data_IF_813726828465
#
_entry.id   IF_813726828465
#
_cell.length_a   1.000
_cell.length_b   1.000
_cell.length_c   1.000
_cell.angle_alpha   90.00
_cell.angle_beta   90.00
_cell.angle_gamma   90.00
#
_symmetry.space_group_name_H-M   'P 1'
#
loop_
_entity.id
_entity.type
_entity.pdbx_description
1 polymer ?
#
# COMPACT_ATOMS: atom_id res chain seq x y z
N UNK A 1 17.85 -70.67 -61.62
CA UNK A 1 16.82 -69.87 -60.84
C UNK A 1 16.80 -69.95 -59.55
N UNK A 2 17.68 -69.10 -58.47
CA UNK A 2 18.04 -69.19 -57.14
C UNK A 2 17.35 -67.78 -56.77
N UNK A 3 16.28 -68.11 -55.62
CA UNK A 3 15.68 -67.11 -54.93
C UNK A 3 16.26 -67.25 -53.70
N UNK A 4 16.32 -65.86 -53.31
CA UNK A 4 17.03 -65.59 -51.91
C UNK A 4 16.08 -65.26 -51.40
N UNK A 5 15.81 -65.92 -50.51
CA UNK A 5 14.88 -65.44 -49.41
C UNK A 5 15.20 -64.57 -48.36
N UNK A 6 15.56 -63.04 -47.93
CA UNK A 6 15.44 -62.53 -46.95
C UNK A 6 15.37 -62.25 -45.58
N UNK A 7 16.06 -62.71 -44.70
CA UNK A 7 15.48 -62.81 -43.22
C UNK A 7 14.97 -61.59 -42.85
N UNK A 8 13.80 -61.15 -42.38
CA UNK A 8 14.02 -60.04 -42.09
C UNK A 8 14.07 -60.20 -40.31
N UNK A 9 15.24 -59.86 -39.41
CA UNK A 9 15.70 -59.87 -37.78
C UNK A 9 14.97 -58.54 -37.69
N UNK A 10 13.87 -58.92 -36.96
CA UNK A 10 12.81 -58.37 -35.89
C UNK A 10 13.81 -58.22 -34.44
N UNK A 11 14.54 -57.07 -34.47
CA UNK A 11 15.13 -56.51 -33.14
C UNK A 11 13.82 -55.99 -32.11
N UNK A 12 13.30 -57.11 -31.44
CA UNK A 12 12.35 -56.59 -30.24
C UNK A 12 12.95 -55.80 -29.60
N UNK A 13 12.81 -54.15 -29.42
CA UNK A 13 12.93 -53.35 -28.34
C UNK A 13 12.09 -53.99 -27.38
N UNK A 14 12.78 -54.33 -25.85
CA UNK A 14 12.22 -54.17 -24.95
C UNK A 14 12.35 -52.63 -24.26
N UNK A 15 10.94 -52.49 -24.24
CA UNK A 15 10.53 -51.25 -23.37
C UNK A 15 10.79 -51.36 -22.31
N UNK A 16 11.84 -50.83 -21.55
CA UNK A 16 11.57 -51.07 -19.90
C UNK A 16 10.38 -50.26 -19.14
N UNK A 17 9.25 -51.40 -18.74
CA UNK A 17 8.31 -50.80 -17.49
C UNK A 17 9.40 -49.53 -16.56
N UNK A 18 9.05 -48.36 -17.11
CA UNK A 18 8.39 -47.51 -15.75
C UNK A 18 8.08 -47.77 -14.51
N UNK A 19 8.69 -48.34 -14.02
CA UNK A 19 7.99 -48.41 -12.72
C UNK A 19 7.43 -47.12 -12.26
N UNK A 20 6.29 -47.05 -12.09
CA UNK A 20 5.48 -45.84 -11.68
C UNK A 20 4.79 -46.43 -9.89
N UNK A 21 5.79 -46.00 -9.51
CA UNK A 21 5.52 -45.94 -7.98
C UNK A 21 4.67 -45.16 -7.31
N UNK A 22 3.30 -45.47 -7.25
CA UNK A 22 2.10 -45.08 -6.73
C UNK A 22 2.63 -44.42 -4.83
N UNK A 23 1.96 -43.56 -4.88
CA UNK A 23 1.78 -42.90 -3.50
C UNK A 23 1.11 -43.43 -3.13
N UNK A 24 1.78 -43.96 -1.05
CA UNK A 24 0.35 -44.77 -0.33
C UNK A 24 -0.21 -43.72 0.26
N UNK A 25 -1.31 -43.86 1.04
CA UNK A 25 -2.15 -42.89 1.68
C UNK A 25 -1.97 -42.49 3.02
N UNK A 26 -1.13 -43.64 3.32
CA UNK A 26 -0.86 -43.09 4.47
C UNK A 26 0.50 -42.11 4.80
N UNK A 27 1.54 -42.12 3.47
CA UNK A 27 2.35 -41.27 3.35
C UNK A 27 2.00 -39.80 3.22
N UNK A 28 0.83 -40.08 2.48
CA UNK A 28 -0.23 -38.40 1.99
C UNK A 28 -0.75 -38.26 3.43
N UNK A 29 -1.04 -38.90 4.40
CA UNK A 29 -2.00 -38.48 5.44
C UNK A 29 -0.83 -38.37 6.73
N UNK A 30 0.86 -38.15 6.38
CA UNK A 30 1.79 -38.22 7.14
C UNK A 30 2.34 -36.91 7.37
N UNK A 31 2.46 -36.26 5.97
CA UNK A 31 3.10 -35.31 4.98
C UNK A 31 2.03 -34.34 5.84
N UNK A 32 0.30 -34.18 5.41
CA UNK A 32 -0.63 -32.87 5.75
C UNK A 32 -0.77 -32.67 7.15
N UNK A 33 -0.27 -34.22 7.93
CA UNK A 33 -0.14 -33.95 9.05
C UNK A 33 0.75 -33.04 9.71
N UNK A 34 1.96 -32.92 9.18
CA UNK A 34 3.41 -32.06 9.12
C UNK A 34 3.04 -30.77 9.28
N UNK A 35 2.63 -30.55 7.84
CA UNK A 35 2.49 -29.56 7.08
C UNK A 35 1.11 -28.72 8.39
N UNK A 36 0.21 -29.15 8.74
CA UNK A 36 -0.98 -28.73 9.76
C UNK A 36 -0.04 -28.39 10.96
N UNK A 37 0.96 -29.10 11.31
CA UNK A 37 1.08 -28.83 12.89
C UNK A 37 2.17 -27.50 12.42
N UNK A 38 3.05 -27.13 11.46
CA UNK A 38 3.75 -25.73 11.06
C UNK A 38 3.00 -24.84 11.14
N UNK A 39 2.09 -25.10 10.04
CA UNK A 39 0.57 -24.05 9.67
C UNK A 39 0.31 -23.50 10.58
N UNK A 40 -0.41 -24.38 11.87
CA UNK A 40 -0.67 -23.82 13.10
C UNK A 40 0.10 -22.50 13.85
N UNK A 41 1.11 -22.81 13.68
CA UNK A 41 2.56 -21.97 14.24
C UNK A 41 2.83 -20.79 13.72
N UNK A 42 2.59 -20.88 12.02
CA UNK A 42 3.47 -19.94 11.48
C UNK A 42 2.27 -18.89 10.81
N UNK A 43 0.95 -19.64 11.04
CA UNK A 43 -0.13 -18.55 10.41
C UNK A 43 -0.65 -17.74 11.26
N UNK A 44 -0.52 -17.38 12.48
CA UNK A 44 -0.63 -16.44 13.40
C UNK A 44 0.44 -15.44 13.42
N UNK A 45 1.89 -15.37 13.24
CA UNK A 45 3.34 -15.07 13.07
C UNK A 45 2.74 -14.05 11.72
N UNK A 46 2.76 -14.95 10.94
CA UNK A 46 2.95 -13.95 9.65
C UNK A 46 1.48 -13.29 9.43
N UNK A 47 0.08 -13.32 9.97
CA UNK A 47 -0.90 -12.11 10.33
C UNK A 47 -0.39 -10.71 10.56
N UNK A 48 0.42 -10.99 12.25
CA UNK A 48 1.16 -10.32 12.79
C UNK A 48 2.32 -9.01 12.27
N UNK A 49 2.94 -9.96 11.15
CA UNK A 49 4.02 -9.55 10.65
C UNK A 49 3.09 -8.45 9.29
N UNK A 50 2.44 -9.36 8.27
CA UNK A 50 1.46 -8.02 7.58
C UNK A 50 0.50 -7.36 7.99
N UNK A 51 0.07 -7.42 9.70
CA UNK A 51 -0.65 -5.55 9.97
C UNK A 51 0.65 -4.87 10.01
N UNK A 52 1.77 -5.07 10.84
CA UNK A 52 2.96 -4.42 11.47
C UNK A 52 3.77 -3.79 9.65
N UNK A 53 3.48 -4.65 8.52
CA UNK A 53 4.08 -4.14 7.31
C UNK A 53 2.91 -3.25 6.88
N UNK A 54 1.85 -3.23 7.20
CA UNK A 54 0.64 -2.25 6.31
C UNK A 54 0.58 -1.43 7.34
N UNK A 55 0.83 -0.91 8.72
CA UNK A 55 0.98 -0.13 9.52
C UNK A 55 2.07 0.73 9.06
N UNK A 56 3.26 0.17 8.35
CA UNK A 56 4.59 0.80 8.76
C UNK A 56 4.91 1.51 7.12
N UNK A 57 3.56 0.96 5.98
CA UNK A 57 3.42 1.58 5.18
C UNK A 57 2.17 2.89 4.87
N UNK A 58 1.45 2.60 5.69
CA UNK A 58 0.45 3.57 5.98
C UNK A 58 1.16 5.35 6.94
N UNK A 59 2.49 4.80 7.60
CA UNK A 59 2.96 5.78 8.24
C UNK A 59 4.16 6.19 6.70
N UNK A 60 4.72 5.71 6.43
CA UNK A 60 5.45 5.75 4.97
C UNK A 60 4.09 6.76 3.99
N UNK A 61 3.14 6.62 4.00
CA UNK A 61 2.26 7.19 2.63
C UNK A 61 1.59 8.74 3.55
N UNK A 62 1.87 8.78 4.77
CA UNK A 62 1.43 10.35 5.55
C UNK A 62 2.91 11.01 5.04
N UNK A 63 3.86 10.19 5.72
CA UNK A 63 5.18 11.21 5.34
C UNK A 63 5.62 12.01 3.92
N UNK A 64 4.87 10.87 3.03
CA UNK A 64 5.20 11.45 1.29
C UNK A 64 4.00 12.70 1.33
N UNK A 65 2.61 12.49 2.22
CA UNK A 65 1.76 13.41 1.85
C UNK A 65 1.96 14.59 2.57
N UNK A 66 2.92 14.85 4.03
CA UNK A 66 3.33 16.19 4.71
C UNK A 66 4.62 16.58 3.59
N UNK A 67 5.44 15.85 2.91
CA UNK A 67 6.38 16.29 2.28
C UNK A 67 5.66 16.73 0.85
N UNK A 68 4.68 16.17 -0.08
CA UNK A 68 4.07 17.05 -0.97
C UNK A 68 3.49 18.03 -0.51
N UNK A 69 3.06 18.48 0.21
CA UNK A 69 2.19 19.51 1.05
C UNK A 69 3.48 20.54 0.82
N UNK A 70 4.27 20.14 1.79
CA UNK A 70 5.33 21.42 1.82
C UNK A 70 5.91 21.78 0.81
N UNK A 71 6.10 20.59 0.01
CA UNK A 71 7.00 20.81 -1.72
C UNK A 71 5.73 22.14 -2.55
N UNK A 72 4.29 21.57 -2.48
CA UNK A 72 3.69 22.65 -2.95
C UNK A 72 3.39 23.85 -2.19
N UNK A 73 3.36 24.21 -0.93
CA UNK A 73 3.48 25.13 -0.45
C UNK A 73 4.83 25.92 -0.86
N UNK A 74 5.93 25.63 -1.07
CA UNK A 74 6.81 25.97 -1.27
C UNK A 74 7.38 26.87 -2.74
N UNK A 75 6.47 26.00 -3.55
CA UNK A 75 6.67 25.97 -5.05
C UNK A 75 5.60 26.17 -5.77
N UNK A 76 4.38 26.33 -5.47
CA UNK A 76 3.20 26.27 -6.23
C UNK A 76 1.75 27.42 -5.18
N UNK A 77 1.49 26.60 -3.92
CA UNK A 77 0.60 27.28 -3.13
C UNK A 77 0.98 28.80 -2.50
N UNK A 78 2.07 29.63 -2.82
CA UNK A 78 2.42 30.52 -2.11
C UNK A 78 2.06 30.82 -1.22
N UNK A 79 2.69 29.47 -0.02
CA UNK A 79 2.83 29.39 1.20
C UNK A 79 1.45 28.72 1.78
N UNK A 80 0.87 27.56 1.34
CA UNK A 80 -0.44 27.83 1.58
C UNK A 80 -0.31 26.05 0.77
N UNK A 81 -1.48 24.80 1.49
CA UNK A 81 -1.52 24.07 1.39
C UNK A 81 -2.35 23.15 0.68
N UNK A 82 -2.41 22.29 -0.68
CA UNK A 82 -3.36 21.67 -1.26
C UNK A 82 -4.64 21.28 -0.25
N UNK A 83 -5.89 21.09 -0.82
CA UNK A 83 -7.18 20.69 0.07
C UNK A 83 -7.32 18.95 -0.04
N UNK A 84 -6.99 18.68 -1.29
CA UNK A 84 -6.93 17.38 -1.42
C UNK A 84 -6.22 16.64 -2.19
N UNK A 85 -5.82 15.19 -2.40
CA UNK A 85 -4.64 14.62 -2.78
C UNK A 85 -4.80 15.03 -4.43
N UNK A 86 -6.09 14.81 -4.83
CA UNK A 86 -6.22 15.18 -6.21
C UNK A 86 -5.64 16.41 -6.63
N UNK A 87 -5.86 17.56 -5.96
CA UNK A 87 -4.93 18.51 -6.73
C UNK A 87 -2.90 18.49 -5.91
N UNK A 88 -2.67 17.44 -4.95
CA UNK A 88 -1.40 17.31 -5.18
C UNK A 88 -1.13 16.51 -6.45
N UNK A 89 -1.39 15.82 -7.02
CA UNK A 89 -1.49 14.32 -8.12
C UNK A 89 -1.78 15.02 -9.24
N UNK A 90 -1.89 16.69 -9.35
CA UNK A 90 -2.07 17.50 -10.32
C UNK A 90 -0.61 17.84 -10.98
N UNK A 91 0.02 17.75 -11.95
CA UNK A 91 1.10 18.65 -11.91
C UNK A 91 0.94 20.00 -12.87
N UNK A 92 1.93 20.70 -12.34
CA UNK A 92 1.73 21.69 -12.82
C UNK A 92 1.78 22.37 -13.99
N UNK A 93 1.65 23.63 -14.55
CA UNK A 93 1.25 23.79 -16.02
C UNK A 93 2.54 23.55 -16.61
N UNK A 94 3.31 23.07 -17.45
CA UNK A 94 3.93 22.83 -18.24
C UNK A 94 5.04 21.56 -17.40
N UNK A 95 4.50 21.13 -16.21
CA UNK A 95 5.84 20.03 -15.78
C UNK A 95 5.48 18.60 -16.43
N UNK A 96 5.84 17.75 -15.91
CA UNK A 96 5.50 16.21 -16.08
C UNK A 96 5.37 15.58 -14.80
N UNK A 97 5.45 16.35 -14.03
CA UNK A 97 5.53 15.21 -12.58
C UNK A 97 4.70 16.13 -11.65
N UNK A 98 3.44 15.10 -10.81
CA UNK A 98 2.86 16.12 -9.84
C UNK A 98 3.89 16.05 -8.24
N UNK A 99 3.14 16.52 -7.20
CA UNK A 99 3.41 17.10 -6.06
C UNK A 99 3.04 15.19 -5.28
N UNK A 100 2.77 14.18 -6.25
CA UNK A 100 2.77 13.21 -5.33
C UNK A 100 2.49 12.44 -6.27
N UNK A 101 2.79 10.75 -6.16
CA UNK A 101 2.79 9.22 -7.28
C UNK A 101 1.29 9.44 -6.81
N UNK A 102 1.77 8.33 -8.09
CA UNK A 102 -0.50 8.23 -8.99
C UNK A 102 -0.81 6.80 -8.01
N UNK A 103 0.08 5.96 -7.18
CA UNK A 103 -0.86 5.38 -5.67
C UNK A 103 -1.17 6.23 -4.64
N UNK A 104 -1.34 7.81 -4.21
CA UNK A 104 -2.41 8.33 -3.62
C UNK A 104 -2.77 9.96 -4.07
N UNK A 105 -3.10 9.64 -5.57
CA UNK A 105 -3.56 10.92 -6.13
C UNK A 105 -4.80 10.98 -6.21
N UNK A 106 -5.63 10.29 -5.28
CA UNK A 106 -6.87 10.15 -5.23
C UNK A 106 -7.36 9.84 -3.49
N UNK A 107 -8.76 11.06 -2.99
CA UNK A 107 -9.25 11.52 -2.20
C UNK A 107 -10.55 10.60 -1.80
N UNK A 108 -10.61 9.72 -1.60
CA UNK A 108 -9.71 8.50 -0.76
C UNK A 108 -9.10 7.93 -1.17
N UNK A 109 -7.63 7.75 -1.05
CA UNK A 109 -6.94 6.67 -2.12
C UNK A 109 -6.46 5.31 -0.93
N UNK A 110 -6.18 4.12 -1.62
CA UNK A 110 -6.34 2.71 -0.94
C UNK A 110 -5.04 2.16 -1.10
N UNK A 111 -4.05 1.99 0.01
CA UNK A 111 -3.26 1.39 0.06
C UNK A 111 -2.71 0.67 1.67
N UNK A 112 -2.07 -0.50 1.14
CA UNK A 112 -1.82 -1.31 2.07
C UNK A 112 -2.93 -1.90 2.96
N UNK A 113 -4.12 -1.98 2.44
CA UNK A 113 -5.49 -2.30 3.44
C UNK A 113 -5.62 -1.07 4.57
N UNK A 114 -5.10 0.30 4.36
CA UNK A 114 -5.46 1.77 4.51
C UNK A 114 -5.76 2.73 4.07
N UNK A 115 -7.10 3.29 3.94
CA UNK A 115 -7.50 4.24 3.64
C UNK A 115 -6.55 5.80 3.77
N UNK A 116 -6.28 6.45 3.01
CA UNK A 116 -5.73 7.74 2.87
C UNK A 116 -6.35 8.98 2.72
N UNK A 117 -6.79 9.67 3.30
CA UNK A 117 -7.48 10.84 2.83
C UNK A 117 -6.88 11.94 3.66
N UNK A 118 -7.15 13.28 2.97
CA UNK A 118 -6.83 15.12 3.16
C UNK A 118 -8.09 15.73 3.31
N UNK A 119 -8.28 15.87 4.46
CA UNK A 119 -9.11 17.08 5.09
C UNK A 119 -8.68 18.42 4.70
N UNK A 120 -9.18 19.38 3.75
CA UNK A 120 -8.69 20.99 4.22
C UNK A 120 -9.53 21.68 5.32
N UNK A 121 -8.69 21.95 5.90
CA UNK A 121 -8.72 22.91 6.99
C UNK A 121 -9.16 24.47 6.54
N UNK A 122 -8.87 25.52 7.30
CA UNK A 122 -8.93 26.47 7.19
C UNK A 122 -8.61 27.18 5.48
N UNK A 123 -9.85 27.36 4.81
CA UNK A 123 -9.49 28.32 3.44
C UNK A 123 -8.51 29.63 3.95
N UNK A 124 -7.36 29.84 2.61
CA UNK A 124 -6.69 30.91 2.60
C UNK A 124 -7.36 31.77 1.97
N UNK A 125 -8.57 32.52 2.27
CA UNK A 125 -9.02 33.61 1.64
C UNK A 125 -7.62 34.70 1.43
N UNK A 126 -7.64 35.03 -0.17
CA UNK A 126 -7.03 36.09 -0.74
C UNK A 126 -5.66 35.58 -1.33
N UNK A 127 -5.57 34.02 -0.87
CA UNK A 127 -4.41 33.59 -1.86
C UNK A 127 -4.53 33.21 -3.15
N UNK A 128 -3.48 33.41 -4.12
CA UNK A 128 -3.70 33.48 -5.50
C UNK A 128 -3.79 32.05 -5.95
N UNK A 129 -3.99 32.00 -7.31
CA UNK A 129 -4.35 30.80 -7.81
C UNK A 129 -3.18 29.98 -7.58
N UNK A 130 -3.18 28.73 -7.48
CA UNK A 130 -1.90 27.71 -7.46
C UNK A 130 -1.56 27.73 -9.15
N UNK A 131 0.01 26.89 -9.14
CA UNK A 131 0.56 26.62 -10.33
C UNK A 131 -0.17 25.29 -11.02
N UNK A 132 -1.32 24.36 -10.07
CA UNK A 132 -1.64 23.51 -10.70
C UNK A 132 -3.60 23.33 -11.27
N UNK A 133 -3.53 24.72 -10.99
CA UNK A 133 -4.97 24.87 -10.93
C UNK A 133 -5.91 25.17 -10.32
N UNK A 134 -5.71 24.98 -9.11
CA UNK A 134 -6.21 25.72 -7.82
C UNK A 134 -7.07 27.00 -7.97
N UNK A 135 -8.20 27.48 -7.88
CA UNK A 135 -8.77 28.56 -8.11
C UNK A 135 -8.42 29.59 -7.09
N UNK A 136 -7.80 30.50 -7.32
CA UNK A 136 -7.50 31.92 -6.06
C UNK A 136 -8.58 31.82 -4.92
N UNK A 137 -8.13 31.30 -3.39
CA UNK A 137 -8.93 31.21 -2.63
C UNK A 137 -9.11 29.54 -2.23
N UNK A 138 -8.93 29.20 -3.41
CA UNK A 138 -9.22 27.81 -3.13
C UNK A 138 -8.05 26.62 -2.25
N UNK A 139 -7.23 27.14 -1.98
CA UNK A 139 -5.84 26.21 -1.23
C UNK A 139 -6.00 26.56 -0.09
N UNK A 140 -5.54 25.49 0.95
CA UNK A 140 -5.72 26.61 2.58
C UNK A 140 -4.70 26.29 3.54
N UNK A 141 -5.09 27.08 4.74
CA UNK A 141 -3.68 27.69 5.33
C UNK A 141 -3.55 26.19 6.26
N UNK A 142 -4.44 25.20 6.92
CA UNK A 142 -3.99 24.08 7.39
C UNK A 142 -4.46 23.11 6.19
N UNK A 143 -4.03 21.57 6.96
CA UNK A 143 -5.01 20.21 6.34
C UNK A 143 -4.53 19.31 7.12
N UNK A 144 -5.25 18.42 7.45
CA UNK A 144 -5.59 17.24 8.07
C UNK A 144 -5.02 16.09 7.31
N UNK A 145 -3.79 14.88 7.40
CA UNK A 145 -4.00 13.59 7.00
C UNK A 145 -4.28 12.32 7.48
N UNK A 146 -5.23 11.80 7.36
CA UNK A 146 -5.87 10.50 7.84
C UNK A 146 -5.27 9.12 7.00
N UNK A 147 -4.81 8.12 7.87
CA UNK A 147 -4.38 7.13 7.45
C UNK A 147 -5.90 5.82 8.22
N UNK A 148 -6.81 5.36 7.96
CA UNK A 148 -7.91 4.88 8.54
C UNK A 148 -7.42 3.28 8.11
N UNK A 149 -7.48 2.46 8.77
CA UNK A 149 -7.55 0.92 8.71
C UNK A 149 -8.64 0.68 7.94
N UNK A 150 -9.07 -0.66 7.03
CA UNK A 150 -9.35 -0.73 6.37
C UNK A 150 -10.26 -2.47 7.29
N UNK A 151 -9.37 -2.99 7.94
CA UNK A 151 -9.76 -4.06 8.88
C UNK A 151 -9.51 -3.60 10.84
N UNK A 152 -10.47 -4.64 11.44
CA UNK A 152 -9.64 -4.61 12.59
C UNK A 152 -8.76 -4.77 13.56
N UNK A 153 -8.18 -4.17 14.22
CA UNK A 153 -7.18 -4.44 15.29
C UNK A 153 -5.53 -3.84 14.86
N UNK A 154 -6.25 -3.16 13.86
CA UNK A 154 -5.22 -2.22 13.14
C UNK A 154 -5.14 -0.71 14.07
N UNK A 155 -4.00 -0.40 13.79
CA UNK A 155 -3.62 1.70 14.50
C UNK A 155 -4.19 2.45 13.18
N UNK A 156 -4.57 3.66 13.95
CA UNK A 156 -5.38 4.45 13.31
C UNK A 156 -3.92 5.60 13.11
N UNK A 157 -3.77 6.35 12.30
CA UNK A 157 -2.69 7.10 12.27
C UNK A 157 -3.22 8.61 11.48
N UNK A 158 -2.76 9.52 11.52
CA UNK A 158 -3.30 11.27 11.23
C UNK A 158 -1.83 11.98 11.23
N UNK A 159 -1.84 12.95 10.57
CA UNK A 159 -0.88 14.61 10.71
C UNK A 159 -1.96 15.54 9.98
N UNK A 160 -1.18 16.48 10.92
CA UNK A 160 -1.24 17.62 9.82
C UNK A 160 0.16 18.96 9.44
N UNK A 161 0.31 20.11 9.26
CA UNK A 161 1.18 21.20 8.90
C UNK A 161 2.12 20.75 9.38
N UNK A 162 2.30 20.29 10.99
CA UNK A 162 3.47 20.33 11.33
C UNK A 162 4.02 19.20 11.51
N UNK A 163 3.75 18.16 10.43
CA UNK A 163 4.28 17.32 10.08
C UNK A 163 4.67 15.77 10.99
N UNK A 164 4.32 16.26 12.56
CA UNK A 164 3.89 15.11 13.22
C UNK A 164 3.03 14.16 12.64
N UNK A 165 3.45 12.94 13.34
CA UNK A 165 2.48 11.76 12.54
C UNK A 165 2.05 11.30 14.53
N UNK A 166 0.54 11.00 14.59
CA UNK A 166 0.21 10.33 15.79
C UNK A 166 -0.37 8.89 15.38
N UNK A 167 -0.91 8.29 16.05
CA UNK A 167 -1.32 6.91 16.66
C UNK A 167 -2.52 6.69 17.68
N UNK A 168 -3.13 5.99 17.54
CA UNK A 168 -4.34 6.08 18.26
C UNK A 168 -5.25 4.61 18.26
N UNK A 169 -5.68 3.57 18.69
CA UNK A 169 -6.44 2.55 18.81
C UNK A 169 -7.54 2.55 18.27
N UNK A 170 -8.24 4.14 17.70
CA UNK A 170 -9.52 4.94 17.40
C UNK A 170 -9.15 5.77 16.01
N UNK A 171 -10.23 6.06 15.68
CA UNK A 171 -9.91 7.35 14.63
C UNK A 171 -9.09 8.53 15.36
N UNK A 172 -8.17 8.84 14.60
CA UNK A 172 -7.16 10.07 15.33
C UNK A 172 -8.19 11.68 14.57
N UNK A 173 -8.74 12.02 15.51
CA UNK A 173 -8.95 13.46 14.90
C UNK A 173 -7.64 14.72 15.11
N UNK A 174 -6.82 15.21 14.35
CA UNK A 174 -6.03 15.88 14.38
C UNK A 174 -6.28 17.40 13.84
N UNK A 175 -5.67 18.26 14.77
CA UNK A 175 -5.92 19.48 14.74
C UNK A 175 -4.97 20.22 14.30
N UNK A 176 -5.04 21.67 14.42
CA UNK A 176 -3.80 22.36 14.40
C UNK A 176 -2.85 22.53 15.28
N UNK A 177 -3.43 22.54 16.66
CA UNK A 177 -2.14 22.55 17.43
C UNK A 177 -1.90 20.85 17.86
N UNK A 178 -2.34 20.07 17.40
CA UNK A 178 -1.78 18.40 17.61
C UNK A 178 -3.02 17.62 17.63
N UNK A 179 -2.83 16.14 18.09
CA UNK A 179 -4.02 15.41 18.12
C UNK A 179 -4.70 15.44 18.87
N UNK A 180 -5.78 15.10 19.30
CA UNK A 180 -6.36 15.28 20.21
C UNK A 180 -6.45 13.99 21.54
N UNK A 181 -6.86 14.18 22.72
CA UNK A 181 -6.18 13.31 23.84
C UNK A 181 -5.83 12.06 23.50
N UNK A 182 -5.35 10.86 23.81
CA UNK A 182 -5.49 9.50 24.02
C UNK A 182 -4.71 9.53 22.61
N UNK A 183 -4.05 10.22 21.57
CA UNK A 183 -3.28 10.04 20.63
C UNK A 183 -1.64 10.33 20.61
N UNK A 184 -0.88 9.43 20.42
CA UNK A 184 0.52 9.12 20.60
C UNK A 184 1.41 9.06 19.70
N UNK A 185 2.65 11.04 19.57
CA UNK A 185 2.80 10.88 18.34
C UNK A 185 4.04 9.72 18.28
N UNK A 186 4.31 9.57 17.20
CA UNK A 186 5.46 8.64 16.74
C UNK A 186 6.93 9.36 16.50
N UNK A 187 7.42 8.47 17.07
CA UNK A 187 9.27 9.12 17.41
C UNK A 187 9.70 8.62 15.45
#
# INVERSE_FOLDING_TARGET
MASHESREDSTGAYATPCSESGFTLIELMAVVGIIGIIAAIAVPGLMRARMSGSEASAIGSLRAISSSQSAFAASCGSGFYAPSLELLGTPPTGALTAFIGTDLNTDPSFKSSYEMSVTAGDLATGAPASCNGAAAGAVVATYFAAAMPGATGFRFFGTNQAGVIYQARVAVAVTQSGALAGALPIQ
#
